data_IF_284873711965
#
_entry.id   IF_284873711965
#
_cell.length_a   1.000
_cell.length_b   1.000
_cell.length_c   1.000
_cell.angle_alpha   90.00
_cell.angle_beta   90.00
_cell.angle_gamma   90.00
#
_symmetry.space_group_name_H-M   'P 1'
#
loop_
_entity.id
_entity.type
_entity.pdbx_description
1 polymer ?
#
# COMPACT_ATOMS: atom_id res chain seq x y z
N UNK A 1 14.19 -6.20 5.26
CA UNK A 1 14.56 -4.74 4.86
C UNK A 1 15.05 -4.93 3.57
N UNK A 2 16.68 -4.88 3.11
CA UNK A 2 17.12 -4.72 2.01
C UNK A 2 16.30 -5.63 0.42
N UNK A 3 15.18 -6.70 1.00
CA UNK A 3 14.59 -7.73 0.14
C UNK A 3 13.40 -6.69 -0.29
N UNK A 4 12.84 -5.99 0.53
CA UNK A 4 11.52 -5.48 0.96
C UNK A 4 11.89 -4.41 0.07
N UNK A 5 12.27 -3.62 0.34
CA UNK A 5 13.03 -2.47 -0.43
C UNK A 5 13.39 -2.32 -2.25
N UNK A 6 14.07 -3.69 -2.10
CA UNK A 6 14.38 -3.66 -3.66
C UNK A 6 13.33 -4.02 -4.50
N UNK A 7 12.49 -5.17 -3.86
CA UNK A 7 10.89 -5.31 -4.63
C UNK A 7 10.11 -4.10 -4.91
N UNK A 8 9.88 -3.29 -3.99
CA UNK A 8 9.76 -1.60 -4.24
C UNK A 8 10.16 -1.04 -5.60
N UNK A 9 11.15 -1.00 -5.66
CA UNK A 9 12.30 -0.61 -6.75
C UNK A 9 12.01 -0.75 -8.07
N UNK A 10 11.91 -2.15 -7.80
CA UNK A 10 11.95 -3.28 -9.09
C UNK A 10 10.34 -3.29 -9.76
N UNK A 11 9.16 -3.35 -8.80
CA UNK A 11 7.74 -2.71 -8.89
C UNK A 11 7.56 -1.57 -9.25
N UNK A 12 8.75 -0.34 -9.67
CA UNK A 12 8.50 0.82 -10.19
C UNK A 12 8.25 1.85 -8.91
N UNK A 13 8.92 1.86 -7.61
CA UNK A 13 8.41 3.05 -6.74
C UNK A 13 10.03 3.62 -6.16
N UNK A 14 10.08 4.76 -6.82
CA UNK A 14 10.84 5.55 -7.18
C UNK A 14 11.37 6.20 -5.89
N UNK A 15 12.90 6.93 -5.85
CA UNK A 15 13.34 7.62 -4.53
C UNK A 15 12.49 9.09 -4.65
N UNK A 16 11.93 9.25 -3.22
CA UNK A 16 11.18 10.26 -3.27
C UNK A 16 9.83 9.79 -3.14
N UNK A 17 9.39 9.02 -3.85
CA UNK A 17 7.61 8.14 -3.82
C UNK A 17 7.18 8.24 -2.58
N UNK A 18 5.88 8.74 -2.17
CA UNK A 18 5.09 8.08 -0.56
C UNK A 18 4.53 6.40 -0.61
N UNK A 19 5.04 6.18 0.12
CA UNK A 19 4.89 4.45 0.57
C UNK A 19 3.85 4.83 2.09
N UNK A 20 2.50 4.04 1.72
CA UNK A 20 1.78 4.12 2.82
C UNK A 20 2.04 2.59 3.77
N UNK A 21 1.87 3.10 5.04
CA UNK A 21 2.16 1.69 6.11
C UNK A 21 0.94 1.93 6.47
N UNK A 22 0.28 0.76 6.51
CA UNK A 22 -1.10 0.21 7.17
C UNK A 22 -1.52 -0.58 7.46
N UNK A 23 -0.32 -1.09 9.13
CA UNK A 23 -0.48 -2.53 9.51
C UNK A 23 -0.45 -2.28 11.53
N UNK A 24 -0.44 -2.82 11.52
CA UNK A 24 -0.82 -3.46 13.04
C UNK A 24 0.51 -3.61 13.89
N UNK A 25 0.60 -3.11 15.09
CA UNK A 25 2.10 -2.96 15.58
C UNK A 25 2.82 -4.69 15.18
N UNK A 26 3.37 -4.23 14.73
CA UNK A 26 4.01 -5.77 13.82
C UNK A 26 5.48 -5.83 13.49
N UNK A 27 6.60 -6.74 13.54
CA UNK A 27 7.57 -6.53 12.68
C UNK A 27 7.50 -6.22 11.33
N UNK A 28 7.13 -6.52 10.63
CA UNK A 28 6.68 -6.34 9.03
C UNK A 28 6.08 -4.67 8.68
N UNK A 29 5.80 -4.12 9.72
CA UNK A 29 5.40 -2.40 10.03
C UNK A 29 7.12 -1.97 9.75
N UNK A 30 7.54 -2.35 10.93
CA UNK A 30 9.22 -1.68 11.30
C UNK A 30 10.39 -2.19 9.64
N UNK A 31 9.92 -3.55 9.63
CA UNK A 31 11.06 -3.99 8.18
C UNK A 31 10.44 -2.94 7.00
N UNK A 32 9.04 -2.23 6.84
CA UNK A 32 8.77 -1.49 5.55
C UNK A 32 9.27 -0.42 5.66
N UNK A 33 8.77 -0.23 7.09
CA UNK A 33 9.40 1.22 7.41
C UNK A 33 10.93 1.36 7.11
N UNK A 34 11.86 0.32 7.30
CA UNK A 34 13.21 0.63 7.38
C UNK A 34 13.73 0.69 5.88
N UNK A 35 12.73 -0.24 5.11
CA UNK A 35 12.94 -0.31 3.80
C UNK A 35 12.76 0.96 2.94
N UNK A 36 11.52 1.67 2.83
CA UNK A 36 11.73 3.15 2.74
C UNK A 36 12.65 3.62 3.00
N UNK A 37 13.47 4.06 4.34
CA UNK A 37 14.48 4.49 4.62
C UNK A 37 15.79 4.35 4.33
N UNK A 38 15.83 2.78 3.86
CA UNK A 38 17.14 2.50 2.95
C UNK A 38 17.01 2.50 1.46
N UNK A 39 16.04 2.80 0.47
CA UNK A 39 15.50 2.86 -0.76
C UNK A 39 15.31 4.72 -0.89
N UNK A 40 15.31 5.43 0.33
CA UNK A 40 15.24 6.54 -0.07
C UNK A 40 13.23 7.09 -0.51
N UNK A 41 12.87 6.21 0.18
CA UNK A 41 11.25 6.51 0.16
C UNK A 41 10.58 7.04 1.11
N UNK A 42 9.55 7.87 0.56
CA UNK A 42 8.74 8.64 2.04
C UNK A 42 7.55 7.77 2.54
N UNK A 43 8.06 7.39 4.05
CA UNK A 43 7.37 6.66 4.53
C UNK A 43 5.99 7.24 5.44
N UNK A 44 4.90 6.97 5.05
CA UNK A 44 2.94 7.55 5.15
C UNK A 44 2.94 6.81 5.98
N UNK A 45 2.74 6.79 8.10
CA UNK A 45 2.12 5.99 8.53
C UNK A 45 0.83 6.31 8.97
N UNK A 46 -0.02 5.13 8.36
CA UNK A 46 -1.63 5.26 8.46
C UNK A 46 -1.96 3.93 9.79
N UNK A 47 -3.11 5.05 10.81
CA UNK A 47 -3.37 4.47 12.13
C UNK A 47 -4.63 3.72 11.34
N UNK A 48 -4.82 2.39 11.77
CA UNK A 48 -6.13 2.16 11.77
C UNK A 48 -7.54 1.90 12.72
N UNK A 49 -7.16 3.22 13.43
CA UNK A 49 -7.92 3.80 14.86
C UNK A 49 -8.88 4.69 14.64
N UNK A 50 -8.16 5.29 13.25
CA UNK A 50 -9.17 6.55 12.68
C UNK A 50 -10.55 6.58 12.13
N UNK A 51 -10.42 5.23 11.59
CA UNK A 51 -11.72 4.77 10.74
C UNK A 51 -11.42 4.81 9.28
N UNK A 52 -11.59 3.97 7.95
CA UNK A 52 -11.66 3.76 6.65
C UNK A 52 -11.87 5.08 6.48
N UNK A 53 -12.52 5.70 6.64
CA UNK A 53 -12.60 6.83 5.77
C UNK A 53 -11.56 7.88 5.83
N UNK A 54 -11.42 7.94 6.86
CA UNK A 54 -9.67 8.57 7.49
C UNK A 54 -8.44 8.64 6.89
N UNK A 55 -8.31 7.26 6.93
CA UNK A 55 -7.69 6.40 5.62
C UNK A 55 -7.53 6.55 4.04
N UNK A 56 -8.67 6.52 3.99
CA UNK A 56 -8.31 6.80 2.44
C UNK A 56 -8.68 8.34 2.04
N UNK A 57 -8.83 9.34 2.81
CA UNK A 57 -8.37 10.15 2.67
C UNK A 57 -7.00 10.61 3.04
N UNK A 58 -6.10 10.58 3.78
CA UNK A 58 -4.88 10.25 3.84
C UNK A 58 -3.87 9.65 3.10
N UNK A 59 -4.43 8.58 2.12
CA UNK A 59 -3.74 7.79 1.34
C UNK A 59 -3.81 8.65 -0.36
N UNK A 60 -4.82 9.14 -0.79
CA UNK A 60 -5.41 10.49 -1.23
C UNK A 60 -4.51 11.98 -1.32
N UNK A 61 -4.63 12.68 -0.06
CA UNK A 61 -4.09 13.22 0.68
C UNK A 61 -2.64 13.81 0.20
N UNK A 62 -2.09 12.09 0.84
CA UNK A 62 -0.33 12.13 0.62
C UNK A 62 -0.15 11.95 -1.12
N UNK A 63 -0.56 11.67 -1.56
CA UNK A 63 -0.53 11.07 -2.96
C UNK A 63 0.53 9.47 -2.81
N UNK A 64 -0.51 8.93 -1.99
CA UNK A 64 0.79 7.80 -1.58
C UNK A 64 0.74 6.49 -2.92
N UNK A 65 2.05 6.23 -3.52
CA UNK A 65 1.94 5.30 -4.98
C UNK A 65 1.93 3.82 -4.46
N UNK A 66 2.36 3.53 -2.81
CA UNK A 66 2.45 2.13 -2.75
C UNK A 66 1.52 1.83 -1.58
N UNK A 67 1.39 1.01 -0.82
CA UNK A 67 0.68 0.35 0.53
C UNK A 67 0.96 -0.82 0.76
N UNK A 68 1.56 -0.80 2.05
CA UNK A 68 1.82 -2.33 2.66
C UNK A 68 0.94 -2.02 3.85
N UNK A 69 0.32 -3.26 3.49
CA UNK A 69 -1.08 -3.32 4.88
C UNK A 69 -1.36 -4.62 5.44
N UNK A 70 -1.92 -5.01 6.08
CA UNK A 70 -2.54 -6.17 6.64
C UNK A 70 -3.57 -6.32 6.27
N UNK A 71 -3.96 -8.11 5.74
CA UNK A 71 -4.99 -8.46 4.63
C UNK A 71 -6.79 -7.56 5.16
N UNK A 72 -7.08 -7.42 5.88
CA UNK A 72 -8.32 -6.22 6.70
C UNK A 72 -8.76 -5.25 5.20
N UNK A 73 -7.22 -4.72 5.06
CA UNK A 73 -7.59 -3.47 4.38
C UNK A 73 -7.11 -3.82 2.80
N UNK A 74 -7.02 -5.25 2.72
CA UNK A 74 -6.92 -5.19 0.51
C UNK A 74 -8.02 -4.81 0.06
N UNK A 75 -9.44 -5.09 0.70
CA UNK A 75 -10.25 -5.16 0.06
C UNK A 75 -10.69 -3.62 -0.24
N UNK A 76 -10.91 -2.49 1.09
CA UNK A 76 -10.57 -1.47 1.33
C UNK A 76 -10.47 -0.61 0.14
N UNK A 77 -8.80 -0.82 0.40
CA UNK A 77 -7.34 0.35 -0.85
C UNK A 77 -8.15 -0.57 -2.71
N UNK A 78 -8.61 -1.60 -2.27
CA UNK A 78 -9.03 -1.86 -3.57
C UNK A 78 -10.21 -1.29 -4.61
N UNK A 79 -11.31 -1.18 -3.73
CA UNK A 79 -12.35 -0.43 -3.86
C UNK A 79 -12.03 1.18 -4.17
N UNK A 80 -11.19 1.82 -3.17
CA UNK A 80 -10.85 2.76 -3.38
C UNK A 80 -10.62 3.12 -4.77
N UNK A 81 -8.97 2.15 -5.60
CA UNK A 81 -8.74 2.52 -6.60
C UNK A 81 -10.07 1.67 -7.59
N UNK A 82 -10.34 1.30 -7.48
CA UNK A 82 -11.39 0.85 -8.30
C UNK A 82 -12.68 2.56 -8.34
N UNK A 83 -13.07 2.61 -7.66
CA UNK A 83 -13.73 3.84 -7.42
C UNK A 83 -12.67 5.17 -8.19
N UNK A 84 -11.65 4.97 -8.60
CA UNK A 84 -10.64 6.00 -9.28
C UNK A 84 -10.10 7.28 -7.99
N UNK A 85 -10.28 6.93 -7.08
CA UNK A 85 -9.96 7.86 -5.86
C UNK A 85 -8.86 8.40 -5.24
N UNK A 86 -8.15 7.10 -5.61
CA UNK A 86 -6.69 6.97 -5.27
C UNK A 86 -5.70 6.91 -6.61
N UNK A 87 -5.81 7.91 -7.37
CA UNK A 87 -5.10 7.87 -8.76
C UNK A 87 -3.69 7.97 -8.79
N UNK A 88 -2.60 8.37 -7.84
CA UNK A 88 -1.59 7.96 -7.44
C UNK A 88 -1.20 6.52 -7.35
N UNK A 89 -1.94 5.79 -6.63
CA UNK A 89 -1.62 4.22 -5.81
C UNK A 89 -1.67 3.56 -7.14
N UNK A 90 -0.23 2.78 -7.14
CA UNK A 90 -0.25 1.64 -8.36
C UNK A 90 0.08 0.38 -7.72
N UNK A 91 0.80 0.60 -6.56
CA UNK A 91 1.08 -1.39 -5.95
C UNK A 91 -0.13 -0.82 -4.58
N UNK A 92 -0.13 -2.20 -4.14
CA UNK A 92 -0.84 -2.40 -2.86
C UNK A 92 0.04 -3.67 -2.44
N UNK A 93 0.59 -3.95 -1.53
CA UNK A 93 1.46 -5.09 -0.89
C UNK A 93 1.18 -5.64 0.37
N UNK A 94 0.34 -6.63 0.86
CA UNK A 94 -0.41 -7.32 1.68
C UNK A 94 0.74 -8.44 2.34
N UNK A 95 0.69 -8.09 3.68
CA UNK A 95 1.01 -8.66 4.41
C UNK A 95 0.28 -9.79 4.62
N UNK A 96 0.82 -11.24 4.64
CA UNK A 96 0.40 -12.58 4.87
C UNK A 96 -0.52 -12.82 4.16
N UNK A 97 -0.91 -14.30 4.24
CA UNK A 97 -2.11 -15.01 2.98
C UNK A 97 -2.89 -14.25 2.76
N UNK A 98 -3.27 -13.85 0.52
CA UNK A 98 -3.85 -13.73 0.69
C UNK A 98 -5.08 -13.92 0.32
N UNK A 99 -6.64 -13.92 0.58
CA UNK A 99 -7.84 -14.31 1.11
C UNK A 99 -8.05 -14.86 -0.69
N UNK A 100 -8.99 -15.41 -1.26
CA UNK A 100 -9.86 -15.32 -2.24
C UNK A 100 -10.38 -14.36 -3.02
N UNK A 101 -10.79 -14.22 -1.93
CA UNK A 101 -11.87 -12.99 -2.49
C UNK A 101 -11.10 -11.56 -2.94
N UNK A 102 -9.98 -11.44 -2.70
CA UNK A 102 -8.79 -10.54 -2.96
C UNK A 102 -8.32 -10.80 -4.44
N UNK A 103 -7.97 -12.19 -4.70
CA UNK A 103 -7.76 -12.76 -6.01
C UNK A 103 -8.89 -11.76 -7.04
N UNK A 104 -10.20 -12.54 -6.59
CA UNK A 104 -11.23 -12.32 -7.78
C UNK A 104 -11.13 -10.51 -7.72
N UNK A 105 -11.01 -9.86 -6.91
CA UNK A 105 -11.07 -8.23 -6.92
C UNK A 105 -9.65 -7.95 -8.09
N UNK A 106 -8.54 -8.55 -8.06
CA UNK A 106 -7.45 -8.06 -8.99
C UNK A 106 -7.91 -8.26 -10.11
N UNK A 107 -8.42 -9.77 -10.79
CA UNK A 107 -9.09 -9.92 -12.42
C UNK A 107 -9.98 -9.42 -12.64
N UNK A 108 -10.83 -8.93 -11.76
CA UNK A 108 -11.24 -7.76 -12.29
C UNK A 108 -11.10 -6.07 -12.16
N UNK A 109 -10.08 -6.02 -12.20
CA UNK A 109 -9.03 -4.92 -12.50
C UNK A 109 -9.57 -4.62 -14.00
N UNK A 110 -9.62 -3.43 -14.93
CA UNK A 110 -9.06 -3.20 -16.23
C UNK A 110 -7.24 -2.94 -16.50
N UNK A 111 -7.05 -3.86 -17.56
CA UNK A 111 -5.20 -4.05 -17.82
C UNK A 111 -4.79 -3.01 -17.88
N UNK A 112 -5.76 -1.66 -17.95
CA UNK A 112 -5.49 -0.31 -18.22
C UNK A 112 -4.85 0.74 -17.13
N UNK A 113 -5.08 -0.20 -15.82
CA UNK A 113 -5.05 0.01 -14.41
C UNK A 113 -3.50 -0.26 -13.61
N UNK A 114 -2.71 -0.79 -14.66
CA UNK A 114 -1.90 -1.88 -13.22
C UNK A 114 -0.26 -0.61 -14.11
#
# INVERSE_FOLDING_TARGET
VLSVGSALRRLGIMRGEPVGLLCENSAEWVVSEQACHAYGLVSVPLWDTVGESYVERLIVDSAVVAVVCTPRWSAALLRLARDGKAKALRLIVQVGPLHYDELVLKETLPPDCA
#
